data_IF_696069654664
#
_entry.id   IF_696069654664
#
_cell.length_a   1.000
_cell.length_b   1.000
_cell.length_c   1.000
_cell.angle_alpha   90.00
_cell.angle_beta   90.00
_cell.angle_gamma   90.00
#
_symmetry.space_group_name_H-M   'P 1'
#
loop_
_entity.id
_entity.type
_entity.pdbx_description
1 polymer ?
#
# COMPACT_ATOMS: atom_id res chain seq x y z
N UNK A 1 13.97 15.55 -0.71
CA UNK A 1 14.54 15.56 0.36
C UNK A 1 15.04 14.37 0.57
N UNK A 2 16.64 14.17 1.28
CA UNK A 2 16.76 13.14 1.12
C UNK A 2 17.14 12.36 2.29
N UNK A 3 16.13 11.33 2.24
CA UNK A 3 15.57 10.64 3.69
C UNK A 3 17.13 9.29 3.78
N UNK A 4 17.58 9.96 4.35
CA UNK A 4 18.48 9.24 4.58
C UNK A 4 18.11 8.54 6.46
N UNK A 5 17.75 7.32 6.25
CA UNK A 5 17.61 6.58 7.74
C UNK A 5 18.85 6.36 8.33
N UNK A 6 19.69 7.40 9.23
CA UNK A 6 21.06 7.37 10.05
C UNK A 6 21.38 5.66 10.07
N UNK A 7 20.32 4.52 10.26
CA UNK A 7 20.58 3.06 10.88
C UNK A 7 20.78 2.33 9.72
N UNK A 8 20.17 2.27 8.67
CA UNK A 8 19.98 1.81 7.34
C UNK A 8 21.12 0.61 7.18
N UNK A 9 22.20 1.51 6.27
CA UNK A 9 23.35 0.77 5.64
C UNK A 9 23.95 -0.13 6.38
N UNK A 10 24.29 0.03 7.79
CA UNK A 10 24.91 -1.64 8.29
C UNK A 10 24.17 -2.50 8.87
N UNK A 11 22.96 -2.45 8.53
CA UNK A 11 22.41 -3.77 9.64
C UNK A 11 21.88 -4.18 8.17
N UNK A 12 21.54 -3.40 7.07
CA UNK A 12 20.39 -4.19 5.93
C UNK A 12 20.49 -5.14 5.31
N UNK A 13 22.34 -5.67 5.29
CA UNK A 13 23.15 -6.69 5.02
C UNK A 13 22.57 -8.22 5.70
N UNK A 14 22.63 -7.44 6.97
CA UNK A 14 22.17 -9.04 7.99
C UNK A 14 21.05 -9.15 7.97
N UNK A 15 19.87 -8.20 8.27
CA UNK A 15 18.28 -8.48 8.22
C UNK A 15 18.05 -9.32 7.27
N UNK A 16 18.46 -8.87 5.78
CA UNK A 16 18.17 -9.78 4.11
C UNK A 16 18.60 -11.03 4.32
N UNK A 17 20.02 -11.28 4.72
CA UNK A 17 20.72 -12.85 5.19
C UNK A 17 19.47 -13.39 5.77
N UNK A 18 19.51 -12.76 7.53
CA UNK A 18 18.25 -13.53 8.14
C UNK A 18 17.17 -13.74 7.49
N UNK A 19 16.48 -12.98 6.65
CA UNK A 19 15.41 -13.10 6.50
C UNK A 19 14.34 -12.29 6.92
N UNK A 20 14.91 -11.41 8.10
CA UNK A 20 13.88 -10.62 8.91
C UNK A 20 13.86 -9.59 7.91
N UNK A 21 14.18 -8.98 6.62
CA UNK A 21 13.60 -7.81 5.59
C UNK A 21 13.71 -8.50 4.27
N UNK A 22 12.58 -8.73 3.98
CA UNK A 22 11.99 -9.55 2.69
C UNK A 22 12.97 -8.70 1.40
N UNK A 23 13.29 -7.52 1.67
CA UNK A 23 13.64 -6.69 0.22
C UNK A 23 12.55 -7.11 -0.64
N UNK A 24 11.29 -6.63 0.24
CA UNK A 24 10.22 -6.57 -1.47
C UNK A 24 9.28 -5.47 -0.52
N UNK A 25 8.61 -4.77 -1.56
CA UNK A 25 7.65 -3.63 -1.42
C UNK A 25 6.25 -3.98 -1.12
N UNK A 26 5.07 -3.38 -0.46
CA UNK A 26 3.90 -3.34 0.10
C UNK A 26 3.46 -3.97 -1.07
N UNK A 27 3.53 -2.99 -2.77
CA UNK A 27 2.47 -3.23 -3.93
C UNK A 27 3.59 -4.76 -4.33
N UNK A 28 4.65 -5.32 -4.04
CA UNK A 28 4.97 -6.44 -5.20
C UNK A 28 3.95 -7.48 -3.99
N UNK A 29 3.97 -7.51 -2.55
CA UNK A 29 2.97 -8.77 -1.83
C UNK A 29 1.32 -8.39 -2.14
N UNK A 30 1.06 -7.23 -2.56
CA UNK A 30 -0.09 -7.24 -3.33
C UNK A 30 -0.10 -7.70 -4.63
N UNK A 31 1.00 -7.84 -5.87
CA UNK A 31 1.29 -7.95 -6.75
C UNK A 31 0.69 -9.85 -6.83
N UNK A 32 1.90 -10.31 -5.59
CA UNK A 32 1.71 -11.74 -5.66
C UNK A 32 0.24 -12.27 -5.19
N UNK A 33 -0.19 -12.04 -4.50
CA UNK A 33 -1.84 -11.78 -3.74
C UNK A 33 -2.76 -12.17 -5.08
N UNK A 34 -2.51 -11.42 -6.19
CA UNK A 34 -3.32 -11.05 -7.05
C UNK A 34 -2.84 -12.13 -7.85
N UNK A 35 -2.15 -12.45 -8.02
CA UNK A 35 -1.01 -13.61 -9.00
C UNK A 35 -1.80 -14.80 -8.10
N UNK A 36 -1.73 -15.15 -7.34
CA UNK A 36 -2.59 -16.33 -6.71
C UNK A 36 -3.81 -16.16 -6.24
N UNK A 37 -4.84 -15.87 -6.13
CA UNK A 37 -5.72 -14.94 -5.45
C UNK A 37 -6.91 -14.26 -6.13
N UNK A 38 -6.64 -13.69 -7.14
CA UNK A 38 -7.44 -12.61 -7.70
C UNK A 38 -8.78 -11.87 -7.21
N UNK A 39 -9.80 -13.03 -6.90
CA UNK A 39 -11.02 -13.14 -6.57
C UNK A 39 -10.75 -13.28 -5.37
N UNK A 40 -10.33 -13.20 -4.32
CA UNK A 40 -10.30 -13.86 -3.40
C UNK A 40 -10.59 -12.18 -2.53
N UNK A 41 -11.59 -12.15 -1.37
CA UNK A 41 -11.67 -10.47 -0.79
C UNK A 41 -10.29 -10.41 -0.19
N UNK A 42 -9.69 -9.20 -0.13
CA UNK A 42 -9.00 -9.14 0.43
C UNK A 42 -8.88 -7.82 1.49
N UNK A 43 -9.62 -7.24 0.76
CA UNK A 43 -10.34 -5.68 1.92
C UNK A 43 -11.94 -5.86 2.22
N UNK A 44 -12.23 -5.39 3.25
CA UNK A 44 -13.59 -5.34 3.86
C UNK A 44 -13.62 -3.94 4.59
N UNK A 45 -14.36 -3.32 4.42
CA UNK A 45 -14.86 -2.00 4.84
C UNK A 45 -15.74 -1.51 5.04
N UNK A 46 -16.52 -1.46 5.97
CA UNK A 46 -17.22 -1.43 7.17
C UNK A 46 -17.79 -0.13 8.17
N UNK A 47 -18.80 1.16 7.16
CA UNK A 47 -19.21 2.43 8.14
C UNK A 47 -20.60 2.41 9.13
N UNK A 48 -20.21 2.42 10.39
CA UNK A 48 -21.20 2.24 11.05
C UNK A 48 -22.47 3.65 11.31
N UNK A 49 -21.75 4.39 10.04
CA UNK A 49 -23.01 5.91 10.77
C UNK A 49 -24.06 5.77 9.83
N UNK A 50 -23.93 4.63 8.43
CA UNK A 50 -24.82 4.11 7.59
C UNK A 50 -24.84 2.84 7.27
N UNK A 51 -24.28 1.94 7.95
CA UNK A 51 -24.35 0.42 8.22
C UNK A 51 -24.10 -0.04 6.88
N UNK A 52 -23.19 0.90 5.67
CA UNK A 52 -22.72 0.49 4.64
C UNK A 52 -21.49 0.02 4.65
N UNK A 53 -21.42 -1.53 3.93
CA UNK A 53 -20.04 -1.88 3.67
C UNK A 53 -19.78 -2.22 2.13
N UNK A 54 -18.13 -1.87 1.83
CA UNK A 54 -17.88 -2.10 0.24
C UNK A 54 -16.33 -2.94 0.63
N UNK A 55 -16.57 -4.02 -0.08
CA UNK A 55 -15.38 -5.04 0.12
C UNK A 55 -14.79 -5.19 -1.61
N UNK A 56 -13.68 -5.63 -1.32
CA UNK A 56 -12.44 -5.89 -2.65
C UNK A 56 -11.40 -6.95 -2.38
N UNK A 57 -11.82 -7.12 -3.62
CA UNK A 57 -11.03 -8.40 -4.56
C UNK A 57 -9.51 -7.84 -4.01
N UNK A 58 -8.69 -9.15 -4.28
CA UNK A 58 -6.96 -8.29 -4.35
C UNK A 58 -6.70 -7.76 -5.49
N UNK A 59 -7.57 -8.34 -6.89
CA UNK A 59 -7.66 -7.58 -8.06
C UNK A 59 -7.98 -6.19 -8.00
N UNK A 60 -9.07 -6.04 -7.54
CA UNK A 60 -9.86 -4.73 -7.06
C UNK A 60 -8.87 -3.53 -6.29
N UNK A 61 -8.47 -4.48 -5.24
CA UNK A 61 -7.78 -3.56 -4.42
C UNK A 61 -6.02 -2.91 -5.36
N UNK A 62 -5.83 -3.80 -6.70
CA UNK A 62 -4.82 -3.49 -7.03
C UNK A 62 -5.15 -2.08 -8.36
N UNK A 63 -6.29 -2.44 -8.67
CA UNK A 63 -6.45 -1.42 -9.70
C UNK A 63 -7.13 -0.57 -9.41
N UNK A 64 -7.66 -0.07 -7.81
CA UNK A 64 -8.34 1.01 -7.57
C UNK A 64 -7.39 1.98 -7.06
N UNK A 65 -5.95 1.00 -6.05
CA UNK A 65 -4.93 1.34 -5.85
C UNK A 65 -3.92 2.61 -6.96
N UNK A 66 -3.90 1.39 -8.14
CA UNK A 66 -3.14 2.38 -9.48
C UNK A 66 -3.52 3.49 -9.44
N UNK A 67 -5.35 3.47 -9.91
CA UNK A 67 -6.13 4.52 -10.18
C UNK A 67 -5.51 5.83 -9.13
N UNK A 68 -5.72 5.51 -8.08
CA UNK A 68 -5.00 6.60 -6.79
C UNK A 68 -3.76 6.89 -7.40
N UNK A 69 -2.48 6.14 -7.57
CA UNK A 69 -1.58 6.96 -7.75
C UNK A 69 -1.66 7.50 -9.00
N UNK A 70 -2.33 7.26 -9.99
CA UNK A 70 -2.33 8.00 -11.10
C UNK A 70 -2.65 9.37 -10.92
N UNK A 71 -3.50 9.38 -10.30
CA UNK A 71 -4.03 10.64 -9.62
C UNK A 71 -3.58 11.84 -8.92
N UNK A 72 -2.25 10.53 -8.52
CA UNK A 72 -1.25 11.86 -7.51
C UNK A 72 -0.13 12.01 -8.76
N UNK A 73 0.33 11.43 -9.11
CA UNK A 73 0.79 11.78 -10.46
C UNK A 73 0.63 12.71 -11.62
N UNK A 74 -0.78 12.91 -11.46
CA UNK A 74 -1.40 14.32 -12.48
C UNK A 74 -1.25 15.29 -11.18
N UNK A 75 -1.60 15.39 -10.11
CA UNK A 75 -1.72 16.11 -9.53
C UNK A 75 0.15 16.79 -9.28
N UNK A 76 0.95 16.43 -9.60
CA UNK A 76 2.45 16.66 -9.45
C UNK A 76 3.11 15.81 -8.44
N UNK A 77 2.67 14.53 -7.94
CA UNK A 77 3.65 14.18 -7.13
C UNK A 77 4.01 13.06 -7.21
N UNK A 78 5.78 13.21 -7.06
CA UNK A 78 6.87 12.54 -7.48
C UNK A 78 7.52 11.45 -6.05
N UNK A 79 8.90 10.92 -7.04
CA UNK A 79 9.42 10.05 -6.16
C UNK A 79 10.25 11.00 -4.94
N UNK A 80 10.13 11.15 -3.83
CA UNK A 80 10.83 11.51 -2.78
C UNK A 80 9.73 12.73 -2.26
N UNK A 81 8.77 12.79 -2.87
CA UNK A 81 7.50 13.96 -1.75
C UNK A 81 7.11 13.43 -0.73
N UNK A 82 6.49 14.18 -0.10
CA UNK A 82 5.33 13.80 1.17
C UNK A 82 4.31 14.33 0.79
N UNK A 83 3.81 12.89 0.72
CA UNK A 83 2.36 13.28 1.23
C UNK A 83 1.98 13.15 2.87
N UNK A 84 0.78 14.01 3.21
CA UNK A 84 0.52 13.82 4.39
C UNK A 84 -1.05 13.46 3.97
N UNK A 85 -1.90 12.22 4.84
CA UNK A 85 -3.19 11.59 4.73
C UNK A 85 -3.57 11.46 6.29
N UNK A 86 -5.01 12.36 5.86
CA UNK A 86 -5.83 12.22 7.52
C UNK A 86 -6.48 11.73 6.67
N UNK A 87 -7.29 10.40 6.76
CA UNK A 87 -8.70 9.76 6.54
C UNK A 87 -9.17 8.77 8.00
N UNK A 88 -10.04 8.55 7.89
CA UNK A 88 -11.03 7.57 8.88
C UNK A 88 -10.80 6.12 8.06
N UNK A 89 -10.81 4.81 9.50
CA UNK A 89 -10.74 3.77 9.03
C UNK A 89 -11.48 3.36 8.19
N UNK A 90 -11.69 3.84 7.17
CA UNK A 90 -12.56 3.07 5.67
C UNK A 90 -11.30 2.80 4.46
N UNK A 91 -12.04 2.12 3.56
CA UNK A 91 -10.87 1.54 2.56
C UNK A 91 -10.07 2.49 1.77
N UNK A 92 -10.60 3.62 1.87
CA UNK A 92 -9.21 4.82 1.18
C UNK A 92 -8.29 4.86 2.03
N UNK A 93 -8.20 4.82 3.43
CA UNK A 93 -6.85 4.83 3.95
C UNK A 93 -5.91 3.38 3.57
N UNK A 94 -6.73 2.32 3.67
CA UNK A 94 -5.60 1.37 3.05
C UNK A 94 -5.61 1.11 1.81
N UNK A 95 -5.97 1.63 0.97
CA UNK A 95 -5.93 1.77 -0.93
C UNK A 95 -5.23 3.23 -0.79
N UNK A 96 -4.61 3.64 -0.24
CA UNK A 96 -3.44 5.10 -0.66
C UNK A 96 -2.75 4.58 0.16
N UNK A 97 -2.64 3.98 1.20
CA UNK A 97 -0.88 3.69 1.49
C UNK A 97 -0.68 2.40 1.03
#
# INVERSE_FOLDING_TARGET
MDFDAVLLPPRREKMIQEGYWLNKTILQSLNEAVHQHPDKIGLVSYKTENQSETSFTYREMLHTANRIALGLKRLGVQKQDIVSCQLPNWWEFTLLY
#
